data_IF_300439904351
#
_entry.id   IF_300439904351
#
_cell.length_a   1.000
_cell.length_b   1.000
_cell.length_c   1.000
_cell.angle_alpha   90.00
_cell.angle_beta   90.00
_cell.angle_gamma   90.00
#
_symmetry.space_group_name_H-M   'P 1'
#
loop_
_entity.id
_entity.type
_entity.pdbx_description
1 polymer ?
#
# COMPACT_ATOMS: atom_id res chain seq x y z
N UNK A 1 0.51 -33.82 -43.87
CA UNK A 1 2.13 -33.18 -43.53
C UNK A 1 1.81 -32.02 -43.96
N UNK A 2 2.17 -31.03 -42.74
CA UNK A 2 1.78 -29.92 -43.32
C UNK A 2 0.59 -29.03 -42.56
N UNK A 3 0.98 -29.04 -40.82
CA UNK A 3 0.82 -28.01 -40.00
C UNK A 3 1.54 -27.79 -39.01
N UNK A 4 2.31 -26.34 -39.29
CA UNK A 4 2.75 -25.17 -38.45
C UNK A 4 3.76 -24.28 -38.86
N UNK A 5 3.05 -23.41 -39.63
CA UNK A 5 3.72 -21.80 -39.69
C UNK A 5 2.44 -20.83 -39.47
N UNK A 6 2.66 -20.10 -38.35
CA UNK A 6 2.01 -18.72 -38.34
C UNK A 6 2.39 -18.58 -36.69
N UNK A 7 3.87 -18.76 -36.50
CA UNK A 7 3.83 -17.84 -35.20
C UNK A 7 3.98 -16.34 -35.00
N UNK A 8 2.53 -15.94 -35.01
CA UNK A 8 2.48 -14.22 -34.71
C UNK A 8 3.40 -13.80 -33.42
N UNK A 9 4.29 -13.65 -33.57
CA UNK A 9 5.50 -12.59 -32.14
C UNK A 9 4.29 -11.87 -31.19
N UNK A 10 3.90 -12.32 -30.59
CA UNK A 10 2.99 -11.50 -29.29
C UNK A 10 4.24 -10.86 -28.77
N UNK A 11 4.65 -9.62 -29.17
CA UNK A 11 5.81 -8.90 -28.27
C UNK A 11 5.36 -8.31 -27.20
N UNK A 12 5.11 -9.00 -25.84
CA UNK A 12 4.05 -8.68 -24.90
C UNK A 12 5.82 -8.21 -24.22
N UNK A 13 5.37 -6.35 -24.21
CA UNK A 13 6.08 -5.32 -23.56
C UNK A 13 5.62 -5.52 -22.33
N UNK A 14 6.21 -6.13 -21.07
CA UNK A 14 5.01 -6.27 -19.71
C UNK A 14 5.47 -4.85 -19.39
N UNK A 15 5.47 -3.78 -19.51
CA UNK A 15 5.76 -2.15 -19.13
C UNK A 15 4.80 -1.28 -19.98
N UNK A 16 3.97 -1.66 -20.70
CA UNK A 16 3.02 -0.53 -21.53
C UNK A 16 1.64 0.25 -21.01
N UNK A 17 1.19 -0.78 -19.97
CA UNK A 17 0.17 -0.55 -19.17
C UNK A 17 0.53 1.17 -17.94
N UNK A 18 1.47 0.93 -18.15
CA UNK A 18 1.80 2.79 -16.98
C UNK A 18 1.81 3.93 -17.16
N UNK A 19 1.35 4.21 -18.60
CA UNK A 19 1.18 5.68 -19.16
C UNK A 19 -0.06 5.87 -19.52
N UNK A 20 -0.79 5.91 -18.70
CA UNK A 20 -2.02 7.07 -18.82
C UNK A 20 -3.22 7.01 -17.66
N UNK A 21 -2.01 7.99 -16.75
CA UNK A 21 -2.68 8.87 -15.34
C UNK A 21 -2.48 10.15 -15.97
N UNK A 22 -4.09 10.92 -15.89
CA UNK A 22 -4.00 12.19 -15.45
C UNK A 22 -3.23 12.75 -14.42
N UNK A 23 -2.35 13.68 -14.90
CA UNK A 23 -1.58 14.19 -13.41
C UNK A 23 -2.54 14.75 -12.08
N UNK A 24 -2.18 13.94 -11.12
CA UNK A 24 -3.01 14.38 -9.79
C UNK A 24 -2.68 16.16 -9.45
N UNK A 25 -3.85 16.82 -9.79
CA UNK A 25 -3.58 18.15 -9.05
C UNK A 25 -2.19 18.24 -7.89
N UNK A 26 -1.40 18.79 -7.80
CA UNK A 26 -0.32 19.38 -6.69
C UNK A 26 -0.81 19.28 -5.76
N UNK A 27 -0.36 18.25 -5.07
CA UNK A 27 -0.54 18.05 -3.46
C UNK A 27 -0.17 18.99 -2.80
N UNK A 28 -0.76 20.01 -2.41
CA UNK A 28 0.17 21.43 -1.33
C UNK A 28 0.84 20.63 0.04
N UNK A 29 1.85 21.36 -0.23
CA UNK A 29 3.05 21.19 1.10
C UNK A 29 2.52 21.44 2.62
N UNK A 30 1.17 21.33 3.01
CA UNK A 30 0.88 21.50 3.73
C UNK A 30 0.96 20.51 5.12
N UNK A 31 1.05 20.39 6.04
CA UNK A 31 1.57 19.33 7.23
C UNK A 31 0.37 18.27 7.32
N UNK A 32 -0.87 18.67 6.38
CA UNK A 32 -1.93 18.17 6.58
C UNK A 32 -1.77 16.75 6.14
N UNK A 33 -2.80 15.54 7.08
CA UNK A 33 -2.56 14.11 7.16
C UNK A 33 -3.43 14.17 5.49
N UNK A 34 -3.21 13.44 4.54
CA UNK A 34 -3.33 13.34 3.34
C UNK A 34 -4.67 11.68 3.49
N UNK A 35 -5.29 11.95 1.97
CA UNK A 35 -6.25 10.89 2.15
C UNK A 35 -6.94 10.39 3.66
N UNK A 36 -7.74 11.51 4.15
CA UNK A 36 -8.64 11.46 5.13
C UNK A 36 -7.57 11.40 6.54
N UNK A 37 -6.77 10.65 6.72
CA UNK A 37 -5.77 10.37 7.97
C UNK A 37 -6.13 11.23 8.95
N UNK A 38 -6.37 11.27 10.14
CA UNK A 38 -6.85 11.84 11.35
C UNK A 38 -5.43 13.14 11.45
N UNK A 39 -3.91 12.07 11.58
CA UNK A 39 -2.55 12.57 11.89
C UNK A 39 -1.49 12.02 11.07
N UNK A 40 -0.77 13.22 10.33
CA UNK A 40 0.22 13.73 9.98
C UNK A 40 1.33 12.48 10.49
N UNK A 41 2.09 11.99 10.25
CA UNK A 41 3.59 11.18 10.55
C UNK A 41 3.98 12.30 11.36
N UNK A 42 4.63 12.04 12.19
CA UNK A 42 5.82 12.60 13.40
C UNK A 42 7.09 13.23 12.22
N UNK A 43 7.24 14.63 11.93
CA UNK A 43 8.42 15.48 11.27
C UNK A 43 9.61 15.02 11.63
N UNK A 44 9.56 14.19 12.97
CA UNK A 44 11.06 13.89 13.64
C UNK A 44 11.34 12.58 12.40
N UNK A 45 10.47 12.14 12.13
CA UNK A 45 10.15 10.50 11.59
C UNK A 45 11.42 10.25 10.53
N UNK A 46 11.10 11.90 9.00
CA UNK A 46 12.31 11.88 8.61
C UNK A 46 13.41 11.88 8.39
N UNK A 47 14.17 12.50 9.66
CA UNK A 47 15.54 12.73 9.92
C UNK A 47 16.04 10.84 10.36
N UNK A 48 15.01 10.07 11.37
CA UNK A 48 15.22 8.62 11.63
C UNK A 48 15.48 8.04 10.74
N UNK A 49 14.30 8.11 9.62
CA UNK A 49 14.35 7.11 8.47
C UNK A 49 15.70 7.35 7.74
N UNK A 50 16.24 8.57 7.44
CA UNK A 50 17.25 9.00 6.86
C UNK A 50 18.52 8.28 7.15
N UNK A 51 18.79 7.50 8.28
CA UNK A 51 19.90 7.04 9.33
C UNK A 51 19.39 5.67 9.13
N UNK A 52 18.26 5.55 8.52
CA UNK A 52 18.49 4.01 8.44
C UNK A 52 18.04 3.14 7.38
N UNK A 53 18.22 3.98 6.31
CA UNK A 53 17.82 3.33 4.55
C UNK A 53 17.42 2.00 4.69
N UNK A 54 18.63 1.55 4.85
CA UNK A 54 18.82 -0.19 5.18
C UNK A 54 17.44 -0.80 5.33
N UNK A 55 17.36 -0.61 6.42
CA UNK A 55 15.96 -0.72 7.52
C UNK A 55 14.98 -0.18 6.70
N UNK A 56 14.18 0.41 5.76
CA UNK A 56 13.32 1.04 5.42
C UNK A 56 13.48 0.39 4.62
N UNK A 57 13.99 0.28 3.48
CA UNK A 57 13.91 -0.45 2.92
C UNK A 57 14.02 -1.61 2.60
N UNK A 58 14.82 -2.35 3.90
CA UNK A 58 13.90 -3.54 3.85
C UNK A 58 12.69 -3.71 4.44
N UNK A 59 12.05 -3.19 5.03
CA UNK A 59 10.75 -2.56 5.91
C UNK A 59 9.91 -2.49 4.77
N UNK A 60 10.35 -1.71 3.67
CA UNK A 60 9.68 -1.35 2.80
C UNK A 60 9.30 -2.88 1.97
N UNK A 61 10.18 -3.71 1.33
CA UNK A 61 10.11 -5.08 0.45
C UNK A 61 8.88 -5.85 1.34
N UNK A 62 9.16 -5.79 2.50
CA UNK A 62 8.36 -6.56 3.25
C UNK A 62 7.00 -6.43 3.59
N UNK A 63 6.67 -4.86 3.38
CA UNK A 63 5.72 -4.50 3.04
C UNK A 63 4.45 -5.05 1.90
N UNK A 64 5.58 -4.49 0.95
CA UNK A 64 5.22 -5.01 -0.72
C UNK A 64 4.30 -6.27 -0.53
N UNK A 65 5.64 -7.40 0.02
CA UNK A 65 4.78 -8.57 0.08
C UNK A 65 3.98 -9.35 0.95
N UNK A 66 3.85 -8.33 1.67
CA UNK A 66 2.49 -8.68 2.21
C UNK A 66 1.36 -7.92 2.04
N UNK A 67 1.11 -6.50 1.11
CA UNK A 67 0.07 -6.14 0.44
C UNK A 67 0.00 -7.45 -0.70
N UNK A 68 1.21 -8.04 -1.36
CA UNK A 68 0.65 -8.65 -2.54
C UNK A 68 -0.40 -9.63 -1.97
N UNK A 69 0.21 -10.54 -1.04
CA UNK A 69 -0.81 -11.92 -0.02
C UNK A 69 -1.75 -10.98 1.12
N UNK A 70 -2.26 -9.85 1.11
CA UNK A 70 -3.49 -9.68 1.29
C UNK A 70 -4.40 -9.89 0.29
N UNK A 71 -4.36 -9.25 -0.80
CA UNK A 71 -4.92 -9.29 -2.06
C UNK A 71 -5.10 -10.73 -2.78
N UNK A 72 -4.40 -11.45 -2.23
CA UNK A 72 -4.29 -13.29 -2.95
C UNK A 72 -5.72 -13.57 -2.03
N UNK A 73 -5.39 -13.14 -0.23
CA UNK A 73 -6.10 -13.62 0.93
C UNK A 73 -7.29 -13.48 0.19
N UNK A 74 -7.65 -12.12 -0.17
CA UNK A 74 -9.10 -11.21 -0.30
C UNK A 74 -9.74 -12.07 -1.17
N UNK A 75 -9.32 -12.41 -2.53
CA UNK A 75 -9.52 -12.89 -3.88
C UNK A 75 -9.62 -14.60 -3.23
N UNK A 76 -9.37 -15.26 -2.67
CA UNK A 76 -9.40 -16.55 -1.99
C UNK A 76 -10.62 -16.99 -1.66
N UNK A 77 -11.25 -15.52 -0.17
CA UNK A 77 -11.88 -15.66 0.78
C UNK A 77 -13.10 -14.85 -0.38
N UNK A 78 -13.13 -14.54 -1.30
CA UNK A 78 -14.56 -13.86 -2.10
C UNK A 78 -13.92 -14.04 -3.12
N UNK A 79 -13.94 -14.96 -3.90
CA UNK A 79 -14.09 -15.66 -5.06
C UNK A 79 -15.79 -15.55 -6.02
N UNK A 80 -16.36 -15.58 -5.49
CA UNK A 80 -17.74 -15.13 -5.84
C UNK A 80 -17.95 -13.33 -6.48
N UNK A 81 -17.23 -12.58 -5.40
CA UNK A 81 -17.19 -11.52 -6.15
C UNK A 81 -16.50 -11.46 -7.01
N UNK A 82 -16.61 -11.10 -8.45
CA UNK A 82 -16.26 -11.24 -9.45
C UNK A 82 -15.58 -9.95 -10.12
N UNK A 83 -16.01 -8.58 -9.55
CA UNK A 83 -15.60 -7.49 -9.58
C UNK A 83 -14.51 -7.06 -8.99
N UNK A 84 -14.56 -7.62 -7.32
CA UNK A 84 -13.41 -7.25 -6.54
C UNK A 84 -12.16 -8.38 -7.04
N UNK A 85 -12.53 -9.62 -7.42
CA UNK A 85 -11.38 -10.58 -8.33
C UNK A 85 -11.09 -9.69 -9.50
N UNK A 86 -11.57 -9.50 -10.47
CA UNK A 86 -11.06 -8.73 -11.30
C UNK A 86 -10.01 -7.46 -11.31
N UNK A 87 -10.63 -6.90 -10.24
CA UNK A 87 -9.55 -5.27 -9.59
C UNK A 87 -8.64 -5.93 -9.20
N UNK A 88 -8.66 -6.44 -8.20
CA UNK A 88 -7.66 -7.50 -6.95
C UNK A 88 -5.91 -8.25 -8.12
N UNK A 89 -6.95 -8.68 -9.02
CA UNK A 89 -5.53 -9.93 -9.52
C UNK A 89 -4.13 -8.82 -10.06
N UNK A 90 -5.22 -7.70 -10.63
CA UNK A 90 -3.71 -6.42 -11.52
C UNK A 90 -2.80 -5.90 -10.27
N UNK A 91 -3.75 -5.89 -9.28
CA UNK A 91 -2.74 -5.30 -7.55
C UNK A 91 -1.52 -6.38 -7.47
N UNK A 92 -1.94 -7.58 -6.74
CA UNK A 92 -1.15 -8.66 -6.82
C UNK A 92 0.18 -8.43 -7.61
N UNK A 93 -0.21 -8.35 -9.27
CA UNK A 93 1.31 -8.09 -9.76
C UNK A 93 1.75 -7.17 -10.01
N UNK A 94 1.11 -5.92 -9.34
CA UNK A 94 1.65 -4.61 -9.05
C UNK A 94 2.93 -4.45 -7.63
N UNK A 95 1.98 -5.01 -6.76
CA UNK A 95 2.29 -4.94 -5.27
C UNK A 95 4.11 -5.97 -5.41
N UNK A 96 3.92 -7.32 -6.20
CA UNK A 96 4.93 -8.15 -6.47
C UNK A 96 6.05 -7.72 -7.35
N UNK A 97 5.46 -6.85 -7.93
CA UNK A 97 6.49 -6.08 -8.74
C UNK A 97 7.04 -4.88 -8.28
N UNK A 98 6.60 -4.45 -6.98
CA UNK A 98 6.72 -3.24 -6.18
C UNK A 98 8.04 -4.44 -5.00
N UNK A 99 7.65 -5.32 -4.69
CA UNK A 99 8.50 -5.94 -3.89
C UNK A 99 9.94 -6.21 -4.32
N UNK A 100 9.89 -6.59 -5.81
CA UNK A 100 11.32 -6.95 -6.65
C UNK A 100 11.74 -5.30 -6.97
N UNK A 101 11.11 -4.06 -7.50
CA UNK A 101 11.96 -2.83 -7.22
C UNK A 101 12.81 -2.85 -6.21
N UNK A 102 12.42 -2.82 -4.78
CA UNK A 102 12.71 -2.80 -3.70
C UNK A 102 14.29 -3.52 -3.78
N UNK A 103 14.01 -4.90 -3.87
CA UNK A 103 14.89 -5.67 -4.05
C UNK A 103 16.36 -5.12 -4.48
N UNK A 104 15.95 -4.87 -6.05
CA UNK A 104 16.62 -4.25 -7.00
C UNK A 104 17.42 -2.70 -6.42
N UNK A 105 16.79 -2.09 -5.71
CA UNK A 105 17.55 -0.86 -5.04
C UNK A 105 18.07 -1.13 -3.80
N UNK A 106 17.92 -2.21 -3.38
CA UNK A 106 18.77 -2.47 -2.22
C UNK A 106 20.43 -3.68 -2.88
N UNK A 107 20.26 -4.23 -3.67
CA UNK A 107 21.36 -5.10 -4.62
C UNK A 107 22.53 -3.86 -5.51
N UNK A 108 21.77 -2.76 -5.49
CA UNK A 108 22.44 -1.38 -6.40
C UNK A 108 23.20 -0.92 -5.19
N UNK A 109 22.63 -0.70 -3.97
CA UNK A 109 23.15 -0.23 -2.99
C UNK A 109 24.33 -1.23 -2.47
N UNK A 110 24.56 -2.50 -2.51
CA UNK A 110 25.80 -3.22 -1.59
C UNK A 110 24.33 -4.16 -1.21
N UNK A 111 23.54 -3.75 -0.77
CA UNK A 111 22.61 -4.10 0.81
C UNK A 111 21.50 -5.44 0.57
N UNK A 112 21.54 -6.51 1.26
CA UNK A 112 20.51 -7.42 1.49
C UNK A 112 19.39 -7.45 2.05
N UNK A 113 18.63 -8.31 1.68
CA UNK A 113 16.88 -7.72 1.85
C UNK A 113 16.98 -8.67 3.55
N UNK A 114 17.00 -7.59 4.62
CA UNK A 114 17.20 -8.06 5.88
C UNK A 114 15.98 -8.88 6.23
N UNK A 115 15.64 -9.87 7.20
CA UNK A 115 14.60 -10.67 7.93
C UNK A 115 13.56 -9.97 8.17
N UNK A 116 12.24 -10.29 7.69
CA UNK A 116 10.89 -9.72 7.94
C UNK A 116 11.01 -9.44 9.82
N UNK A 117 10.67 -8.45 9.91
CA UNK A 117 10.28 -7.91 11.36
C UNK A 117 8.89 -7.58 11.91
N UNK A 118 8.41 -7.89 12.88
CA UNK A 118 7.35 -7.75 13.83
C UNK A 118 6.62 -6.52 13.35
N UNK A 119 5.49 -6.39 12.50
CA UNK A 119 5.10 -4.98 12.47
C UNK A 119 3.86 -4.92 13.35
N UNK A 120 4.25 -3.92 14.49
CA UNK A 120 3.71 -3.52 15.85
C UNK A 120 2.01 -3.07 15.17
N UNK A 121 2.10 -2.05 14.47
CA UNK A 121 0.96 -1.25 13.62
C UNK A 121 0.53 -1.92 12.88
N UNK A 122 -0.04 -2.47 12.21
CA UNK A 122 -0.62 -3.47 11.76
C UNK A 122 -1.29 -4.20 12.90
N UNK A 123 -0.14 -5.50 13.46
CA UNK A 123 -0.59 -6.25 14.99
C UNK A 123 -1.94 -5.28 15.67
N UNK A 124 -1.71 -4.05 15.93
CA UNK A 124 -3.00 -2.89 16.43
C UNK A 124 -3.93 -2.54 15.62
N UNK A 125 -3.93 -2.66 13.97
CA UNK A 125 -4.70 -2.79 12.96
C UNK A 125 -5.96 -3.75 13.47
N UNK A 126 -5.23 -4.94 13.16
CA UNK A 126 -5.95 -6.40 13.14
C UNK A 126 -7.03 -6.70 14.89
N UNK A 127 -6.50 -5.69 16.07
CA UNK A 127 -7.11 -6.24 16.88
C UNK A 127 -8.51 -5.13 16.80
N UNK A 128 -9.11 -4.32 15.82
CA UNK A 128 -9.84 -3.53 15.75
C UNK A 128 -10.80 -4.28 14.99
N UNK A 129 -10.35 -5.46 13.61
CA UNK A 129 -11.09 -6.07 13.12
C UNK A 129 -12.57 -6.61 13.76
N UNK A 130 -13.93 -6.88 12.96
CA UNK A 130 -15.01 -7.12 13.25
C UNK A 130 -14.31 -8.99 13.78
N UNK A 131 -14.46 -9.35 15.09
CA UNK A 131 -14.73 -11.08 15.03
C UNK A 131 -15.90 -11.34 15.42
N UNK A 132 -16.17 -12.89 14.64
CA UNK A 132 -17.76 -13.22 14.50
C UNK A 132 -19.08 -12.30 13.83
N UNK A 133 -19.79 -12.32 14.17
CA UNK A 133 -21.19 -11.16 13.76
C UNK A 133 -21.35 -11.75 12.40
N UNK A 134 -22.03 -10.77 11.22
CA UNK A 134 -22.04 -10.90 9.65
C UNK A 134 -20.90 -10.77 8.81
N UNK A 135 -20.87 -11.83 7.75
CA UNK A 135 -19.89 -11.78 6.97
C UNK A 135 -19.73 -10.47 6.35
N UNK A 136 -20.43 -9.79 5.75
CA UNK A 136 -20.45 -8.41 5.35
C UNK A 136 -19.68 -7.63 6.57
N UNK A 137 -19.61 -7.64 7.80
CA UNK A 137 -18.75 -6.71 8.50
C UNK A 137 -17.71 -7.37 8.73
N UNK A 138 -17.58 -8.35 8.41
CA UNK A 138 -15.95 -8.93 8.25
C UNK A 138 -14.94 -8.27 7.14
N UNK A 139 -15.94 -8.56 5.93
CA UNK A 139 -15.04 -8.31 4.77
C UNK A 139 -15.25 -6.72 4.73
N UNK A 140 -15.94 -6.43 4.81
CA UNK A 140 -15.85 -4.38 5.07
C UNK A 140 -14.37 -4.18 5.76
N UNK A 141 -14.44 -4.46 6.79
CA UNK A 141 -13.34 -4.37 7.65
C UNK A 141 -11.87 -4.47 7.16
N UNK A 142 -11.93 -5.97 6.12
CA UNK A 142 -10.81 -6.24 5.50
C UNK A 142 -10.38 -5.12 4.78
N UNK A 143 -11.39 -4.72 3.40
CA UNK A 143 -11.06 -4.04 2.69
C UNK A 143 -10.79 -2.33 3.38
N UNK A 144 -11.56 -2.02 4.40
CA UNK A 144 -11.50 -0.62 5.09
C UNK A 144 -9.42 -0.83 5.33
N UNK A 145 -9.30 -1.66 6.41
CA UNK A 145 -7.84 -2.11 6.87
C UNK A 145 -7.25 -2.05 5.59
N UNK A 146 -7.00 -2.79 4.56
CA UNK A 146 -6.18 -2.26 3.41
C UNK A 146 -6.05 -1.21 2.56
N UNK A 147 -7.42 -0.49 2.73
CA UNK A 147 -7.39 1.36 2.50
C UNK A 147 -6.69 1.68 3.41
N UNK A 148 -6.35 2.05 4.88
CA UNK A 148 -6.10 2.81 6.20
C UNK A 148 -4.56 1.78 5.48
N UNK A 149 -3.68 1.01 5.80
CA UNK A 149 -2.57 0.62 5.27
C UNK A 149 -1.91 1.36 3.81
N UNK A 150 -2.94 1.50 2.83
CA UNK A 150 -2.20 2.22 1.92
C UNK A 150 -2.44 3.61 1.99
N UNK A 151 -3.01 4.28 2.90
CA UNK A 151 -3.75 5.43 2.85
C UNK A 151 -1.90 5.70 3.75
N UNK A 152 -1.70 5.10 5.15
CA UNK A 152 -0.26 5.57 6.00
C UNK A 152 0.99 5.14 5.38
N UNK A 153 1.09 3.79 3.88
CA UNK A 153 2.01 4.02 3.07
C UNK A 153 2.29 5.14 2.18
N UNK A 154 1.15 5.73 1.92
CA UNK A 154 1.06 6.65 0.60
C UNK A 154 1.57 7.87 1.24
N UNK A 155 0.90 8.37 3.25
CA UNK A 155 1.24 9.51 3.56
C UNK A 155 2.93 9.41 4.10
N UNK A 156 3.59 7.88 4.42
CA UNK A 156 5.30 7.96 4.50
C UNK A 156 5.96 8.12 3.01
N UNK A 157 5.63 7.17 2.09
CA UNK A 157 6.15 7.79 0.54
C UNK A 157 5.92 9.15 0.26
N UNK A 158 5.18 9.76 0.55
CA UNK A 158 5.43 11.46 0.58
C UNK A 158 6.44 11.95 1.28
N UNK A 159 6.58 11.57 2.68
CA UNK A 159 7.39 12.58 3.58
C UNK A 159 8.82 12.08 2.98
N UNK A 160 9.11 10.55 2.65
CA UNK A 160 10.35 10.16 2.08
C UNK A 160 10.55 10.73 0.95
N UNK A 161 9.91 10.88 0.06
CA UNK A 161 9.87 11.73 -1.04
C UNK A 161 10.10 13.14 -1.71
N UNK A 162 9.96 13.92 0.04
CA UNK A 162 9.78 15.06 0.14
C UNK A 162 11.46 15.78 0.76
N UNK A 163 11.50 14.95 1.83
CA UNK A 163 12.53 15.26 2.98
C UNK A 163 13.70 14.53 2.96
N UNK A 164 13.89 12.98 2.14
CA UNK A 164 15.48 12.43 1.88
C UNK A 164 16.53 13.26 1.35
N UNK A 165 17.84 13.19 1.51
CA UNK A 165 18.64 13.58 1.18
C UNK A 165 19.19 13.51 -0.74
N UNK A 166 19.18 11.98 -0.54
CA UNK A 166 19.39 11.37 -1.77
C UNK A 166 17.98 11.36 -2.37
N UNK A 167 18.17 12.05 -3.83
CA UNK A 167 17.58 13.20 -5.01
C UNK A 167 16.69 11.82 -5.45
N UNK A 168 17.48 10.87 -6.33
CA UNK A 168 16.67 9.00 -6.38
C UNK A 168 16.40 9.07 -5.75
N UNK A 169 16.29 8.30 -4.53
CA UNK A 169 15.52 7.75 -3.28
C UNK A 169 13.96 8.91 -3.33
N UNK A 170 14.33 10.01 -3.90
CA UNK A 170 13.00 10.47 -3.78
C UNK A 170 11.81 10.28 -4.49
N UNK A 171 12.53 10.62 -5.82
CA UNK A 171 12.22 10.08 -6.96
C UNK A 171 11.29 8.28 -7.33
N UNK A 172 12.34 7.41 -6.42
CA UNK A 172 11.58 6.05 -6.22
C UNK A 172 10.70 6.39 -5.33
N UNK A 173 10.46 7.09 -4.05
CA UNK A 173 9.31 7.22 -3.18
C UNK A 173 8.14 7.57 -3.74
N UNK A 174 8.41 8.83 -4.75
CA UNK A 174 7.50 9.76 -5.17
C UNK A 174 6.30 8.35 -6.17
N UNK A 175 7.06 7.63 -6.58
CA UNK A 175 6.43 6.54 -7.73
C UNK A 175 5.20 5.68 -6.53
N UNK A 176 6.21 5.46 -5.66
CA UNK A 176 5.38 4.02 -4.57
C UNK A 176 3.97 5.39 -3.68
N UNK A 177 4.56 6.34 -3.48
CA UNK A 177 3.18 7.14 -3.13
C UNK A 177 2.05 7.56 -4.08
N UNK A 178 2.39 7.38 -5.63
CA UNK A 178 1.02 7.68 -6.12
C UNK A 178 0.48 6.04 -6.57
N UNK A 179 1.11 5.29 -6.36
CA UNK A 179 0.58 4.02 -6.59
C UNK A 179 -0.19 3.52 -5.31
N UNK A 180 0.36 3.53 -4.19
CA UNK A 180 -0.77 3.23 -2.65
C UNK A 180 -1.96 4.33 -2.87
N UNK A 181 -1.65 5.56 -3.30
CA UNK A 181 -3.09 6.58 -3.72
C UNK A 181 -4.24 5.86 -4.52
N UNK A 182 -3.76 5.28 -5.55
CA UNK A 182 -4.35 4.10 -6.03
C UNK A 182 -5.22 3.16 -5.68
N UNK A 183 -4.40 2.36 -5.03
CA UNK A 183 -4.67 1.38 -4.44
C UNK A 183 -5.69 2.06 -2.77
N UNK A 184 -5.21 2.85 -2.39
CA UNK A 184 -6.38 3.06 -1.30
C UNK A 184 -7.65 3.70 -1.97
N UNK A 185 -7.47 4.23 -3.16
CA UNK A 185 -8.98 4.69 -3.74
C UNK A 185 -9.90 3.34 -3.78
N UNK A 186 -9.20 2.25 -4.53
CA UNK A 186 -9.50 0.92 -5.32
C UNK A 186 -10.21 0.34 -4.11
N UNK A 187 -9.45 0.16 -2.86
CA UNK A 187 -10.28 -0.47 -1.74
C UNK A 187 -12.11 0.24 -1.43
N UNK A 188 -11.60 1.81 -1.31
CA UNK A 188 -12.85 2.32 -0.97
C UNK A 188 -13.84 1.94 -1.92
N UNK A 189 -13.38 1.75 -2.91
CA UNK A 189 -14.70 1.88 -4.13
C UNK A 189 -14.79 0.46 -4.35
N UNK A 190 -14.29 -0.29 -4.05
CA UNK A 190 -14.61 -2.12 -3.55
C UNK A 190 -15.87 -1.69 -2.34
N UNK A 191 -15.29 -1.48 -1.31
CA UNK A 191 -16.14 -1.11 -0.26
C UNK A 191 -17.61 -0.97 -0.77
N UNK A 192 -17.74 0.63 -1.42
CA UNK A 192 -18.86 1.29 -1.76
C UNK A 192 -19.67 0.31 -2.62
N UNK A 193 -19.02 -0.67 -3.79
CA UNK A 193 -19.67 -1.30 -4.43
C UNK A 193 -20.35 -2.22 -4.42
N UNK A 194 -19.91 -3.02 -3.01
CA UNK A 194 -20.56 -4.22 -2.66
C UNK A 194 -21.53 -4.13 -1.63
N UNK A 195 -21.31 -2.77 -0.55
CA UNK A 195 -21.95 -2.49 0.78
C UNK A 195 -22.55 -1.12 0.94
N UNK A 196 -23.41 -1.30 1.67
CA UNK A 196 -23.71 0.56 1.67
C UNK A 196 -22.97 1.87 2.24
N UNK A 197 -23.36 2.85 1.31
CA UNK A 197 -22.55 3.81 1.35
C UNK A 197 -21.92 4.68 2.77
N UNK A 198 -23.32 4.39 3.32
CA UNK A 198 -23.10 5.58 5.07
C UNK A 198 -22.62 4.29 5.74
N UNK A 199 -23.06 3.05 5.59
CA UNK A 199 -22.39 1.99 6.00
C UNK A 199 -20.93 1.98 6.54
N UNK A 200 -20.10 2.32 4.91
CA UNK A 200 -18.92 2.42 4.69
C UNK A 200 -17.99 3.66 5.33
N UNK A 201 -19.26 4.90 5.31
CA UNK A 201 -18.38 5.85 5.84
C UNK A 201 -18.23 5.86 6.92
N UNK A 202 -19.27 5.41 7.67
CA UNK A 202 -19.09 5.43 9.14
C UNK A 202 -18.14 4.40 9.98
N UNK A 203 -18.17 3.57 9.18
CA UNK A 203 -16.99 2.39 9.47
C UNK A 203 -15.87 2.45 9.17
N UNK A 204 -15.43 3.58 8.04
CA UNK A 204 -14.15 4.23 7.94
C UNK A 204 -13.76 5.47 8.89
N UNK A 205 -14.72 6.15 9.30
CA UNK A 205 -14.70 7.39 10.00
C UNK A 205 -14.14 6.94 11.47
N UNK A 206 -14.63 5.31 11.91
CA UNK A 206 -14.47 4.67 13.10
C UNK A 206 -12.65 4.18 12.97
N UNK A 207 -12.09 3.59 12.01
CA UNK A 207 -11.21 3.04 11.41
C UNK A 207 -10.20 4.29 11.60
N UNK A 208 -10.26 5.52 10.94
CA UNK A 208 -9.47 6.30 11.09
C UNK A 208 -9.27 7.11 12.82
N UNK A 209 -9.82 7.10 12.98
CA UNK A 209 -10.34 7.53 14.75
C UNK A 209 -9.34 6.51 15.68
N UNK A 210 -9.63 5.21 15.27
CA UNK A 210 -8.45 3.96 15.68
C UNK A 210 -7.42 4.23 15.27
N UNK A 211 -7.22 4.54 14.50
CA UNK A 211 -5.76 4.53 13.60
C UNK A 211 -5.06 5.58 14.31
N UNK A 212 -5.24 6.69 14.39
CA UNK A 212 -5.12 8.11 14.82
C UNK A 212 -4.58 7.41 16.45
N UNK A 213 -5.35 7.16 17.22
CA UNK A 213 -5.18 6.48 18.57
C UNK A 213 -3.92 5.44 18.83
N UNK A 214 -3.78 4.57 17.90
CA UNK A 214 -2.47 3.54 17.10
C UNK A 214 -1.21 4.74 17.13
N UNK A 215 -1.35 5.87 16.61
CA UNK A 215 -0.04 6.56 16.04
C UNK A 215 -0.15 7.31 16.92
N UNK A 216 -0.44 8.28 17.87
CA UNK A 216 -0.77 8.40 19.49
C UNK A 216 0.42 7.52 20.48
N UNK A 217 0.23 6.01 20.46
CA UNK A 217 0.44 5.57 20.83
C UNK A 217 1.94 4.77 21.00
N UNK A 218 2.24 4.80 19.15
CA UNK A 218 3.81 4.43 18.67
C UNK A 218 4.52 5.57 18.76
N UNK A 219 6.04 5.08 19.39
CA UNK A 219 7.05 6.15 18.97
C UNK A 219 7.42 5.75 17.57
N UNK A 220 8.30 7.23 17.47
CA UNK A 220 8.78 7.21 15.64
C UNK A 220 9.74 6.43 15.75
N UNK A 221 9.89 5.49 15.11
CA UNK A 221 10.91 4.33 14.75
C UNK A 221 11.60 5.09 13.06
N UNK A 222 13.11 4.95 12.74
CA UNK A 222 13.26 4.77 11.81
C UNK A 222 13.56 3.86 10.95
N UNK A 223 13.21 2.68 11.24
CA UNK A 223 13.40 1.59 10.61
C UNK A 223 12.03 0.66 10.39
N UNK A 224 11.09 1.68 10.00
CA UNK A 224 9.65 1.39 9.72
C UNK A 224 9.07 2.43 8.48
N UNK A 225 8.38 1.61 7.71
CA UNK A 225 7.42 2.00 7.14
C UNK A 225 5.84 2.59 8.01
N UNK A 226 5.36 1.95 8.70
CA UNK A 226 4.37 1.66 9.43
C UNK A 226 4.66 2.26 11.16
#
# INVERSE_FOLDING_TARGET
>A
MQFWQNEKHISLHPYAYFYQMEPLEEISSDTKAILGLRLATDPRWINLAEKSIEEILTDHAWCEQKAATACISLIQQSSDKQKLVAELSPVVTEEWGHFRMVLAELEKRGLKLGRQRKDEYVNKLLQFETRGGKEEDRFLDKLLMCALIEARSCERFKRLSEGLEDNYLRTFYRRFMESEAGHYTLFISLAEFYLDKEKVRRRWNEWLDYESSIIKSLEPRGDRIH
#
